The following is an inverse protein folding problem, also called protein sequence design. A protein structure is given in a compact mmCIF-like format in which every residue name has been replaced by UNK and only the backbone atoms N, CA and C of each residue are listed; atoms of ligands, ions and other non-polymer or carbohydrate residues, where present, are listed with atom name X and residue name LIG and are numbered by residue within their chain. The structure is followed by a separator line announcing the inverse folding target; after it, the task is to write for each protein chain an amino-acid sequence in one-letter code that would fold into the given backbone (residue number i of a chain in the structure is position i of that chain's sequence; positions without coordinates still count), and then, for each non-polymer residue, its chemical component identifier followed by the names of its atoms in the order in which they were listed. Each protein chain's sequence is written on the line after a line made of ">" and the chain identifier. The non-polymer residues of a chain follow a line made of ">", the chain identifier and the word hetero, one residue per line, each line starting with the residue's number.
data_IF_417703229006
#
_entry.id   IF_417703229006
#
_cell.length_a   1.000
_cell.length_b   1.000
_cell.length_c   1.000
_cell.angle_alpha   90.00
_cell.angle_beta   90.00
_cell.angle_gamma   90.00
#
_symmetry.space_group_name_H-M   'P 1'
#
loop_
_entity.id
_entity.type
_entity.pdbx_description
1 polymer ?
#
# COMPACT_ATOMS: atom_id res chain seq x y z
N UNK A 1 -2.83 -7.61 -30.35
CA UNK A 1 -2.57 -8.08 -29.29
C UNK A 1 -3.11 -8.82 -28.44
N UNK A 2 -3.01 -9.90 -27.92
CA UNK A 2 -3.42 -10.91 -27.46
C UNK A 2 -3.74 -10.86 -26.31
N UNK A 3 -4.30 -9.91 -25.45
CA UNK A 3 -4.59 -9.50 -24.28
C UNK A 3 -4.11 -9.77 -23.15
N UNK A 4 -2.86 -10.40 -23.98
CA UNK A 4 -1.82 -10.98 -22.58
C UNK A 4 -0.42 -10.00 -22.38
N UNK A 5 -0.60 -10.17 -20.84
CA UNK A 5 0.12 -8.94 -19.53
C UNK A 5 1.10 -9.58 -19.62
N UNK A 6 2.46 -8.95 -20.04
CA UNK A 6 4.28 -9.67 -19.57
C UNK A 6 4.53 -8.97 -18.02
N UNK A 7 4.21 -8.28 -18.29
CA UNK A 7 4.55 -7.04 -16.85
C UNK A 7 3.46 -5.87 -16.78
N UNK A 8 3.38 -5.37 -15.20
CA UNK A 8 2.80 -4.23 -15.20
C UNK A 8 3.30 -3.75 -13.83
N UNK A 9 3.94 -2.37 -13.52
CA UNK A 9 4.25 -1.66 -12.47
C UNK A 9 2.90 -1.66 -11.43
N UNK A 10 2.67 -1.90 -10.54
CA UNK A 10 1.59 -1.36 -9.72
C UNK A 10 1.76 -0.65 -8.25
N UNK A 11 1.36 -0.04 -7.68
CA UNK A 11 1.49 0.54 -6.50
C UNK A 11 1.21 -0.06 -5.22
N UNK A 12 0.39 -0.44 -5.45
CA UNK A 12 -1.24 -1.20 -4.20
C UNK A 12 -0.61 -3.00 -4.59
N UNK A 13 0.30 -3.71 -3.00
CA UNK A 13 0.31 -5.01 -3.29
C UNK A 13 -0.88 -5.85 -3.32
N UNK A 14 -1.82 -5.28 -3.26
CA UNK A 14 -3.39 -5.96 -3.37
C UNK A 14 -3.83 -5.80 -4.79
N UNK A 15 -3.50 -5.75 -5.65
CA UNK A 15 -3.88 -4.88 -6.91
C UNK A 15 -4.08 -6.09 -7.76
N UNK A 16 -3.18 -7.22 -7.87
CA UNK A 16 -3.01 -8.15 -8.80
C UNK A 16 -4.14 -8.91 -8.08
N UNK A 17 -4.12 -9.16 -6.69
CA UNK A 17 -5.34 -10.44 -6.33
C UNK A 17 -6.70 -9.37 -6.60
N UNK A 18 -7.04 -8.12 -6.77
CA UNK A 18 -8.07 -7.66 -6.63
C UNK A 18 -8.37 -7.20 -7.98
N UNK A 19 -7.55 -7.30 -9.53
CA UNK A 19 -7.87 -7.38 -10.58
C UNK A 19 -8.53 -8.99 -10.90
N UNK A 20 -7.44 -10.16 -10.54
CA UNK A 20 -7.88 -11.03 -10.50
C UNK A 20 -9.48 -11.63 -10.15
N UNK A 21 -10.05 -11.37 -9.04
CA UNK A 21 -11.46 -11.18 -8.09
C UNK A 21 -12.61 -10.71 -9.54
N UNK A 22 -11.97 -9.74 -9.89
CA UNK A 22 -12.35 -8.80 -10.83
C UNK A 22 -13.20 -9.30 -12.33
N UNK A 23 -11.93 -10.08 -12.45
CA UNK A 23 -12.02 -11.14 -13.85
C UNK A 23 -11.31 -10.43 -14.73
N UNK A 24 -10.38 -9.49 -14.61
CA UNK A 24 -9.65 -8.39 -15.25
C UNK A 24 -8.46 -9.05 -15.33
N UNK A 25 -7.67 -9.52 -14.21
CA UNK A 25 -6.00 -10.12 -14.81
C UNK A 25 -6.58 -12.10 -14.45
N UNK A 26 -5.76 -12.80 -15.46
CA UNK A 26 -5.77 -13.96 -15.15
C UNK A 26 -5.28 -14.68 -13.94
N UNK A 27 -5.88 -15.97 -13.52
CA UNK A 27 -5.62 -16.33 -12.30
C UNK A 27 -3.85 -16.92 -11.96
N UNK A 28 -3.19 -16.66 -12.93
CA UNK A 28 -1.65 -17.09 -13.37
C UNK A 28 -1.05 -15.98 -13.40
N UNK A 29 -1.35 -14.52 -13.04
CA UNK A 29 -0.66 -13.30 -12.83
C UNK A 29 -0.21 -13.72 -11.38
N UNK A 30 1.54 -13.24 -11.10
CA UNK A 30 2.01 -12.95 -9.56
C UNK A 30 2.74 -11.77 -9.58
N UNK A 31 2.77 -10.88 -8.25
CA UNK A 31 3.67 -10.56 -7.98
C UNK A 31 4.65 -10.62 -7.47
N UNK A 32 6.01 -10.02 -7.68
CA UNK A 32 7.04 -9.96 -7.65
C UNK A 32 7.73 -9.00 -6.70
N UNK A 33 8.69 -9.07 -5.78
CA UNK A 33 9.70 -7.91 -5.56
C UNK A 33 11.00 -8.73 -5.94
N UNK A 34 11.92 -7.45 -6.20
CA UNK A 34 13.15 -7.17 -7.02
C UNK A 34 14.72 -7.75 -5.55
N UNK A 35 14.97 -8.53 -5.64
CA UNK A 35 16.60 -8.80 -5.04
C UNK A 35 16.97 -7.70 -4.35
N UNK A 36 17.05 -6.31 -5.13
CA UNK A 36 17.60 -4.96 -5.26
C UNK A 36 17.30 -4.25 -3.99
N UNK A 37 15.59 -4.69 -3.59
CA UNK A 37 14.82 -4.13 -3.25
C UNK A 37 13.99 -3.31 -3.83
N UNK A 38 12.59 -3.12 -3.39
CA UNK A 38 11.44 -2.67 -3.88
C UNK A 38 10.68 -1.17 -3.39
N UNK A 39 10.25 -0.15 -4.04
CA UNK A 39 10.31 1.12 -3.24
C UNK A 39 9.02 0.58 -2.38
N UNK A 40 8.89 0.94 -1.34
CA UNK A 40 7.70 1.17 -0.24
C UNK A 40 7.50 2.67 0.26
N UNK A 41 6.04 2.81 0.57
CA UNK A 41 5.58 3.51 0.53
C UNK A 41 4.55 3.59 2.03
N UNK A 42 4.59 4.41 2.64
CA UNK A 42 2.97 4.48 3.23
C UNK A 42 2.27 5.60 3.29
N UNK A 43 0.67 5.84 3.10
CA UNK A 43 0.07 6.75 3.17
C UNK A 43 -0.03 7.64 4.41
N UNK A 44 0.21 9.19 4.26
CA UNK A 44 0.22 9.53 5.92
C UNK A 44 -0.99 11.17 6.17
N UNK A 45 -1.66 11.10 7.07
CA UNK A 45 -2.53 12.14 7.53
C UNK A 45 -2.13 12.95 8.15
N UNK A 46 -2.17 14.02 7.45
CA UNK A 46 -1.35 15.48 8.23
C UNK A 46 -2.52 16.47 8.91
N UNK A 47 -2.71 17.61 9.55
CA UNK A 47 -3.34 18.58 10.15
C UNK A 47 -2.60 19.49 9.59
N UNK A 48 -3.16 20.96 9.06
CA UNK A 48 -2.68 21.63 8.23
C UNK A 48 -2.41 22.52 9.68
N UNK A 49 -1.30 23.15 10.02
CA UNK A 49 -0.90 24.53 10.82
C UNK A 49 -2.05 25.27 11.28
N UNK A 50 -2.75 26.02 9.62
CA UNK A 50 -3.94 26.66 9.76
C UNK A 50 -5.09 25.56 9.57
N UNK A 51 -5.54 24.57 9.95
CA UNK A 51 -6.89 23.96 9.86
C UNK A 51 -7.45 24.86 10.63
N UNK A 52 -9.02 25.01 10.06
CA UNK A 52 -9.98 25.58 11.20
C UNK A 52 -10.57 24.90 12.02
N UNK A 53 -10.93 23.65 12.60
CA UNK A 53 -10.72 22.46 13.48
C UNK A 53 -9.52 21.78 13.58
N UNK A 54 -8.94 21.62 14.42
CA UNK A 54 -7.62 21.14 14.60
C UNK A 54 -7.75 19.52 16.00
N UNK A 55 -8.96 19.82 16.65
CA UNK A 55 -9.17 19.19 17.61
C UNK A 55 -9.96 18.18 16.49
N UNK A 56 -11.19 18.33 15.89
CA UNK A 56 -12.02 17.83 14.99
C UNK A 56 -11.19 16.96 14.08
N UNK A 57 -9.90 17.49 13.61
CA UNK A 57 -9.11 16.80 12.47
C UNK A 57 -8.46 15.64 13.58
N UNK A 58 -7.88 15.67 14.85
CA UNK A 58 -7.53 14.85 15.55
C UNK A 58 -8.18 13.50 15.88
N UNK A 59 -9.27 13.99 15.81
CA UNK A 59 -10.53 12.85 16.45
C UNK A 59 -10.66 12.08 14.81
N UNK A 60 -10.38 12.13 13.80
CA UNK A 60 -10.28 11.91 12.97
C UNK A 60 -8.90 10.80 12.13
N UNK A 61 -7.91 11.80 12.68
CA UNK A 61 -7.25 10.67 12.49
C UNK A 61 -6.84 9.90 13.78
N UNK A 62 -7.54 9.82 14.61
CA UNK A 62 -7.55 9.09 15.53
C UNK A 62 -8.20 7.60 15.70
N UNK A 63 -9.27 7.70 14.86
CA UNK A 63 -10.07 6.94 14.20
C UNK A 63 -9.37 6.06 12.97
N UNK A 64 -8.81 6.94 12.27
CA UNK A 64 -8.07 6.17 10.81
C UNK A 64 -6.55 5.15 11.74
N UNK A 65 -6.60 5.72 12.50
CA UNK A 65 -5.15 4.58 13.54
C UNK A 65 -6.11 3.77 14.08
N UNK A 66 -7.02 3.65 14.50
CA UNK A 66 -7.82 2.80 15.33
C UNK A 66 -8.29 1.10 14.75
N UNK A 67 -7.48 -0.27 15.55
CA UNK A 67 -7.64 -1.19 15.09
C UNK A 67 -8.95 -1.58 14.50
N UNK A 68 -10.29 -1.31 14.54
CA UNK A 68 -11.16 -1.74 13.66
C UNK A 68 -11.39 -0.86 12.31
N UNK A 69 -11.08 0.28 12.29
CA UNK A 69 -10.84 0.82 10.82
C UNK A 69 -9.65 0.22 10.09
N UNK A 70 -8.39 0.20 11.19
CA UNK A 70 -7.16 -1.04 9.67
C UNK A 70 -7.56 -2.51 9.50
N UNK A 71 -8.38 -2.81 10.22
CA UNK A 71 -9.03 -4.23 10.07
C UNK A 71 -9.82 -3.98 8.89
N UNK A 72 -11.15 -3.36 8.97
CA UNK A 72 -11.81 -2.70 7.93
C UNK A 72 -11.22 -2.53 6.40
N UNK A 73 -9.95 -1.51 6.37
CA UNK A 73 -9.05 -1.13 5.18
C UNK A 73 -8.81 -2.20 4.46
N UNK A 74 -7.83 -3.30 5.15
CA UNK A 74 -7.38 -4.80 4.98
C UNK A 74 -8.75 -5.63 4.21
N UNK A 75 -9.62 -5.89 4.26
CA UNK A 75 -10.89 -6.34 3.94
C UNK A 75 -10.44 -5.91 2.36
N UNK A 76 -10.57 -7.16 1.76
CA UNK A 76 -10.35 -7.00 -0.42
C UNK A 76 -11.75 -6.84 -0.53
N UNK A 77 -12.67 -6.64 0.09
CA UNK A 77 -13.95 -6.55 -0.70
C UNK A 77 -14.37 -5.10 -0.26
N UNK A 78 -13.26 -4.24 0.69
CA UNK A 78 -13.01 -2.86 0.70
C UNK A 78 -12.01 -1.78 0.08
N UNK A 79 -11.19 -1.71 0.64
CA UNK A 79 -10.14 -1.24 -0.06
C UNK A 79 -8.62 -2.10 0.05
N UNK A 80 -8.61 -3.24 0.56
CA UNK A 80 -7.87 -4.31 0.80
C UNK A 80 -6.23 -3.74 0.70
N UNK A 81 -5.93 -2.72 1.26
CA UNK A 81 -4.69 -2.02 1.54
C UNK A 81 -4.56 -2.89 2.87
N UNK A 82 -2.97 -2.63 2.78
CA UNK A 82 -1.90 -3.03 4.19
C UNK A 82 -2.44 -2.34 5.50
N UNK A 83 -1.97 -3.07 6.81
CA UNK A 83 -2.06 -2.01 7.90
C UNK A 83 -1.17 -1.04 7.84
N UNK A 84 -1.17 -0.45 8.58
CA UNK A 84 -0.74 1.20 9.08
C UNK A 84 0.16 1.04 10.31
N UNK A 85 -0.45 0.39 11.04
CA UNK A 85 0.31 -0.22 12.55
C UNK A 85 0.53 -1.33 12.82
N UNK A 86 1.22 -1.34 13.85
CA UNK A 86 1.94 -2.69 13.97
C UNK A 86 1.10 -3.48 14.79
N UNK A 87 1.33 -4.63 13.96
CA UNK A 87 0.17 -6.04 14.45
C UNK A 87 -0.09 -6.32 15.78
N UNK A 88 1.47 -6.08 16.28
CA UNK A 88 2.03 -6.66 17.67
C UNK A 88 1.48 -6.25 19.03
N UNK A 89 0.82 -4.75 18.64
CA UNK A 89 0.12 -4.18 19.89
C UNK A 89 -1.55 -4.06 19.80
N UNK A 90 -1.87 -4.58 18.91
CA UNK A 90 -3.61 -5.07 19.01
C UNK A 90 -3.57 -6.22 19.81
N UNK A 91 -5.01 -6.61 20.40
CA UNK A 91 -5.03 -7.30 21.11
C UNK A 91 -5.07 -8.64 20.19
N UNK A 92 -5.25 -9.77 21.25
CA UNK A 92 -5.38 -11.17 20.68
C UNK A 92 -6.67 -11.37 19.42
N UNK A 93 -7.47 -10.83 20.24
CA UNK A 93 -8.76 -11.15 18.97
C UNK A 93 -8.63 -10.21 17.97
N UNK A 94 -8.13 -9.32 17.99
CA UNK A 94 -8.00 -7.97 16.99
C UNK A 94 -7.15 -8.86 15.88
N UNK A 95 -5.82 -9.52 16.51
CA UNK A 95 -4.64 -9.95 15.56
C UNK A 95 -5.51 -11.13 14.72
N UNK A 96 -5.98 -12.54 15.56
CA UNK A 96 -6.94 -13.49 14.71
C UNK A 96 -7.46 -12.83 14.01
N UNK A 97 -8.89 -11.74 13.86
CA UNK A 97 -9.53 -11.31 12.86
C UNK A 97 -8.41 -10.36 12.00
N UNK A 98 -7.44 -9.76 11.98
CA UNK A 98 -6.44 -9.38 11.19
C UNK A 98 -5.68 -10.58 10.03
N UNK A 99 -5.33 -12.20 10.81
CA UNK A 99 -5.01 -13.23 9.80
C UNK A 99 -5.73 -14.08 9.13
N UNK A 100 -7.23 -14.11 9.34
CA UNK A 100 -8.29 -14.38 9.28
C UNK A 100 -8.45 -13.77 7.53
N UNK A 101 -8.08 -12.95 7.16
CA UNK A 101 -8.59 -11.74 6.45
C UNK A 101 -7.39 -12.68 5.17
N UNK A 102 -8.10 -13.11 3.83
CA UNK A 102 -7.53 -13.58 2.87
C UNK A 102 -7.25 -12.16 1.80
N UNK A 103 -5.48 -12.48 1.59
CA UNK A 103 -5.48 -11.33 0.54
C UNK A 103 -5.32 -11.60 -0.80
N UNK A 104 -6.08 -13.07 -0.94
CA UNK A 104 -5.82 -13.03 -2.56
C UNK A 104 -4.81 -13.95 -2.77
N UNK A 105 -4.85 -14.49 -4.47
CA UNK A 105 -3.06 -15.44 -4.52
C UNK A 105 -2.41 -14.35 -5.29
N UNK A 106 -2.66 -13.17 -5.54
CA UNK A 106 -1.34 -12.63 -6.08
C UNK A 106 -0.76 -11.82 -4.95
N UNK A 107 -1.33 -11.64 -4.24
CA UNK A 107 -0.54 -10.57 -2.68
C UNK A 107 0.05 -11.21 -1.97
N UNK A 108 1.72 -10.67 -2.07
CA UNK A 108 2.52 -11.38 -1.64
C UNK A 108 2.53 -11.20 -0.02
N UNK A 109 2.82 -12.29 1.35
CA UNK A 109 2.66 -11.83 2.65
C UNK A 109 3.80 -10.16 3.06
N UNK A 110 3.21 -9.94 4.23
CA UNK A 110 3.77 -9.16 4.14
C UNK A 110 5.14 -9.07 4.89
N UNK A 111 5.68 -10.28 5.30
CA UNK A 111 6.93 -10.29 6.21
C UNK A 111 7.84 -10.42 4.75
N UNK A 112 7.60 -11.06 3.73
CA UNK A 112 8.09 -11.04 1.74
C UNK A 112 8.33 -9.26 1.56
N UNK A 113 7.17 -8.97 1.94
CA UNK A 113 7.09 -7.77 1.32
C UNK A 113 8.14 -6.36 2.09
N UNK A 114 7.64 -6.95 3.49
CA UNK A 114 8.88 -5.87 4.75
C UNK A 114 9.94 -6.26 3.66
N UNK A 115 10.53 -7.38 3.90
CA UNK A 115 11.87 -8.37 3.59
C UNK A 115 12.76 -7.16 2.28
N UNK A 116 12.22 -6.69 1.42
CA UNK A 116 12.43 -6.00 0.59
C UNK A 116 12.20 -4.62 0.26
N UNK A 117 11.38 -3.95 1.11
CA UNK A 117 11.16 -2.89 1.68
C UNK A 117 12.29 -1.63 1.35
N UNK A 118 12.45 -0.62 0.13
CA UNK A 118 13.36 0.22 0.50
C UNK A 118 12.66 1.45 0.86
N UNK A 119 13.28 2.41 1.10
CA UNK A 119 12.53 4.08 1.68
C UNK A 119 12.87 4.76 0.38
N UNK A 120 11.53 6.01 0.57
CA UNK A 120 11.40 6.82 -0.49
C UNK A 120 12.80 7.26 -0.62
N UNK A 121 13.07 7.95 -1.71
CA UNK A 121 14.24 8.89 -2.38
C UNK A 121 14.14 10.00 -1.04
N UNK A 122 15.50 10.59 -0.64
CA UNK A 122 15.59 11.13 -0.18
C UNK A 122 15.02 12.70 -0.77
N UNK A 123 14.80 13.46 0.29
CA UNK A 123 14.12 14.77 -0.23
C UNK A 123 15.06 15.59 -1.29
N UNK A 124 16.25 15.70 -0.89
CA UNK A 124 17.22 15.97 -1.69
C UNK A 124 17.76 15.60 -3.01
N UNK A 125 16.99 14.57 -3.85
CA UNK A 125 16.68 14.28 -4.92
C UNK A 125 15.15 14.16 -6.14
N UNK A 126 14.66 14.73 -4.85
CA UNK A 126 13.51 15.52 -6.04
C UNK A 126 13.76 16.31 -6.98
N UNK A 127 14.50 17.26 -6.18
CA UNK A 127 14.64 18.47 -7.35
C UNK A 127 15.46 17.86 -8.31
N UNK A 128 16.58 17.11 -8.06
CA UNK A 128 17.33 16.48 -9.24
C UNK A 128 16.14 15.71 -10.40
N UNK A 129 15.52 14.89 -9.71
CA UNK A 129 14.45 13.87 -10.09
C UNK A 129 14.17 14.55 -11.13
N UNK A 130 13.36 15.52 -10.92
CA UNK A 130 12.10 16.49 -11.42
C UNK A 130 12.57 17.23 -12.71
N UNK A 131 14.12 17.81 -12.59
CA UNK A 131 15.06 18.23 -13.60
C UNK A 131 15.73 17.21 -14.43
N UNK A 132 16.23 16.22 -13.86
CA UNK A 132 16.31 14.98 -15.36
C UNK A 132 15.49 14.77 -16.00
N UNK A 133 13.55 14.28 -15.58
CA UNK A 133 12.71 14.29 -15.99
C UNK A 133 12.18 15.46 -17.07
N UNK A 134 12.51 16.75 -16.95
CA UNK A 134 11.74 17.86 -18.19
C UNK A 134 12.96 18.11 -18.93
N UNK A 135 14.30 17.77 -18.73
CA UNK A 135 15.15 17.72 -19.79
C UNK A 135 15.18 16.22 -20.55
N UNK A 136 15.09 15.25 -20.24
CA UNK A 136 15.01 13.77 -21.18
C UNK A 136 13.94 13.35 -21.26
N UNK A 137 12.82 13.48 -20.50
CA UNK A 137 11.59 12.74 -20.50
C UNK A 137 10.41 13.58 -20.88
N UNK A 138 9.96 14.66 -20.85
CA UNK A 138 8.85 15.30 -20.64
C UNK A 138 8.77 15.87 -22.49
N UNK A 139 9.66 16.19 -22.70
CA UNK A 139 9.84 16.65 -23.65
C UNK A 139 9.07 16.02 -25.08
#
# INVERSE_FOLDING_TARGET
>A
ANSELDFAMEYDASRASNFIAQGRYPDTIRTLVLDTGTMANVSYVAIPYNANNPAGAMILANYLLSPDYQILLTDPNELGWLVAIDPTRLSDDEQTQLAAIERGIATLPPAELNSHALPEARASWVAPIEQGWEENVLK
#
